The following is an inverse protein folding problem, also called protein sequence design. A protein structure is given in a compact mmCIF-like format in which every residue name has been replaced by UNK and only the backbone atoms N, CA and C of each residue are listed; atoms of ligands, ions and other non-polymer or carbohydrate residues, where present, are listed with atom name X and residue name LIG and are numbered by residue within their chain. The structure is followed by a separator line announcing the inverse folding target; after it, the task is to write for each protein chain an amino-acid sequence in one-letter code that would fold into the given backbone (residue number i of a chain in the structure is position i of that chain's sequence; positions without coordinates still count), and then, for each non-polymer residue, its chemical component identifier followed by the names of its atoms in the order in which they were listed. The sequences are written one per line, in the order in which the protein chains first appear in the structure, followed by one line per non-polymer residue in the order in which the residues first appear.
data_IF_515975368203
#
_entry.id   IF_515975368203
#
_cell.length_a   1.000
_cell.length_b   1.000
_cell.length_c   1.000
_cell.angle_alpha   90.00
_cell.angle_beta   90.00
_cell.angle_gamma   90.00
#
_symmetry.space_group_name_H-M   'P 1'
#
loop_
_entity.id
_entity.type
_entity.pdbx_description
1 polymer ?
#
# COMPACT_ATOMS: atom_id res chain seq x y z
N UNK A 1 3.09 -9.40 16.63
CA UNK A 1 1.93 -8.20 16.26
C UNK A 1 1.95 -8.53 14.38
N UNK A 2 0.78 -8.39 13.75
CA UNK A 2 1.25 -7.83 12.21
C UNK A 2 0.86 -6.54 11.56
N UNK A 3 1.71 -6.12 11.53
CA UNK A 3 1.34 -4.58 11.17
C UNK A 3 1.22 -4.54 9.50
N UNK A 4 0.23 -4.02 8.70
CA UNK A 4 -0.40 -3.84 7.40
C UNK A 4 -0.18 -3.06 7.24
N UNK A 5 0.02 -2.54 5.53
CA UNK A 5 -0.27 -1.14 5.34
C UNK A 5 -1.21 -1.62 3.84
N UNK A 6 -2.28 -0.61 3.03
CA UNK A 6 -2.98 -0.81 2.09
C UNK A 6 -2.48 0.70 0.94
N UNK A 7 -2.26 0.05 -0.50
CA UNK A 7 -2.20 0.65 -1.74
C UNK A 7 -2.92 0.50 -2.15
N UNK A 8 -3.85 1.53 -2.89
CA UNK A 8 -4.78 1.88 -3.99
C UNK A 8 -4.30 2.49 -4.83
N UNK A 9 -4.51 1.61 -5.93
CA UNK A 9 -4.44 2.09 -7.22
C UNK A 9 -5.95 2.69 -8.15
N UNK A 10 -7.03 2.08 -7.38
CA UNK A 10 -8.25 2.74 -8.32
C UNK A 10 -8.52 4.18 -7.88
N UNK A 11 -8.21 4.41 -9.61
CA UNK A 11 -8.71 6.03 -8.98
C UNK A 11 -10.41 6.42 -8.71
N UNK A 12 -11.09 6.15 -8.57
CA UNK A 12 -12.41 5.43 -8.06
C UNK A 12 -12.67 5.12 -7.19
N UNK A 13 -11.94 4.75 -6.05
CA UNK A 13 -12.07 4.17 -4.81
C UNK A 13 -13.03 4.90 -4.02
N UNK A 14 -12.58 6.21 -3.30
CA UNK A 14 -13.89 6.90 -2.94
C UNK A 14 -13.73 6.81 -1.54
N UNK A 15 -15.02 6.89 -1.15
CA UNK A 15 -15.45 6.49 0.68
C UNK A 15 -14.67 5.39 1.44
N UNK A 16 -14.59 4.24 0.31
CA UNK A 16 -13.79 3.56 0.99
C UNK A 16 -12.41 3.39 1.90
N UNK A 17 -11.51 4.50 1.35
CA UNK A 17 -10.59 4.75 1.71
C UNK A 17 -10.19 5.23 3.11
N UNK A 18 -11.57 6.00 3.61
CA UNK A 18 -11.83 6.38 4.91
C UNK A 18 -11.66 4.51 6.12
N UNK A 19 -12.28 3.86 5.83
CA UNK A 19 -12.59 2.59 5.91
C UNK A 19 -11.13 1.78 6.63
N UNK A 20 -10.66 1.71 4.98
CA UNK A 20 -8.74 1.08 5.14
C UNK A 20 -8.24 2.08 6.51
N UNK A 21 -8.32 3.54 5.74
CA UNK A 21 -7.77 4.06 7.24
C UNK A 21 -7.83 4.41 8.36
N UNK A 22 -8.77 3.68 9.05
CA UNK A 22 -9.29 3.00 10.39
C UNK A 22 -8.62 2.13 10.79
N UNK A 23 -8.13 1.40 10.17
CA UNK A 23 -7.41 -0.15 10.49
C UNK A 23 -5.90 -0.17 9.95
N UNK A 24 -5.59 0.48 9.53
CA UNK A 24 -3.72 0.90 8.87
C UNK A 24 -3.96 1.99 8.21
N UNK A 25 -2.29 2.11 7.97
CA UNK A 25 -1.75 3.25 6.68
C UNK A 25 -2.06 3.15 5.66
N UNK A 26 -3.29 3.78 4.97
CA UNK A 26 -3.30 4.11 3.13
C UNK A 26 -1.92 4.78 2.28
N UNK A 27 -2.07 4.45 1.76
CA UNK A 27 -1.39 5.09 0.25
C UNK A 27 -2.22 5.14 -0.69
N UNK A 28 -2.85 5.85 -1.56
CA UNK A 28 -3.52 6.27 -2.29
C UNK A 28 -3.61 7.17 -3.34
N UNK A 29 -3.73 6.45 -4.42
CA UNK A 29 -3.31 7.21 -5.78
C UNK A 29 -4.46 8.47 -5.75
N UNK A 30 -3.87 9.64 -6.09
CA UNK A 30 -4.68 11.24 -6.31
C UNK A 30 -5.54 10.97 -7.87
N UNK A 31 -6.79 11.25 -7.18
CA UNK A 31 -7.41 11.60 -8.37
C UNK A 31 -8.82 12.46 -7.69
N UNK A 32 -9.79 13.07 -8.75
CA UNK A 32 -10.71 13.74 -8.15
C UNK A 32 -11.59 13.16 -6.62
N UNK A 33 -12.13 12.36 -7.04
CA UNK A 33 -12.82 10.82 -6.08
C UNK A 33 -12.15 11.04 -4.82
N UNK A 34 -11.04 10.63 -5.16
CA UNK A 34 -9.92 9.94 -4.08
C UNK A 34 -9.76 11.08 -3.23
N UNK A 35 -9.20 12.19 -3.80
CA UNK A 35 -8.76 13.56 -2.97
C UNK A 35 -10.07 14.30 -2.11
N UNK A 36 -11.38 13.94 -2.67
CA UNK A 36 -12.38 14.07 -1.72
C UNK A 36 -12.42 13.05 -0.98
N UNK A 37 -12.70 12.11 -0.62
CA UNK A 37 -12.85 11.37 -0.04
C UNK A 37 -11.44 11.49 1.05
N UNK A 38 -10.26 11.73 0.52
CA UNK A 38 -8.81 11.76 1.63
C UNK A 38 -9.11 13.36 2.31
N UNK A 39 -9.88 14.46 2.01
CA UNK A 39 -9.69 15.65 2.33
C UNK A 39 -11.07 15.58 3.82
N UNK A 40 -12.06 14.49 3.58
CA UNK A 40 -13.01 14.07 4.31
C UNK A 40 -12.39 13.14 5.57
N UNK A 41 -11.67 12.53 5.30
CA UNK A 41 -11.10 11.13 6.15
C UNK A 41 -10.02 11.57 6.84
N UNK A 42 -9.12 12.71 6.22
CA UNK A 42 -8.33 13.53 7.36
C UNK A 42 -8.53 14.29 8.13
N UNK A 43 -10.01 15.01 7.82
CA UNK A 43 -10.55 15.51 8.97
C UNK A 43 -11.24 14.79 10.01
N UNK A 44 -11.72 13.98 9.96
CA UNK A 44 -11.94 12.61 11.08
C UNK A 44 -10.89 11.90 11.91
N UNK A 45 -10.36 11.29 10.62
CA UNK A 45 -8.74 10.53 11.58
C UNK A 45 -7.36 11.26 11.74
N UNK A 46 -6.88 12.34 10.98
CA UNK A 46 -5.81 13.31 11.15
C UNK A 46 -5.18 12.91 9.39
N UNK A 47 -4.12 13.80 9.82
CA UNK A 47 -3.36 13.30 8.22
C UNK A 47 -2.40 12.46 8.40
N UNK A 48 -1.70 11.96 9.24
CA UNK A 48 -0.24 10.75 9.14
C UNK A 48 -0.90 9.41 9.05
N UNK A 49 -2.33 8.71 8.21
CA UNK A 49 -2.57 7.60 8.17
C UNK A 49 -2.85 7.45 6.76
N UNK A 50 -3.00 8.60 6.49
CA UNK A 50 -3.24 8.75 4.53
C UNK A 50 -2.19 9.28 3.64
N UNK A 51 -1.70 9.19 2.73
CA UNK A 51 -0.64 9.68 1.86
C UNK A 51 -1.05 9.47 0.39
N UNK A 52 -1.30 10.46 -0.28
CA UNK A 52 -1.63 10.32 -1.31
C UNK A 52 -0.37 10.43 -2.77
N UNK A 53 -0.78 9.65 -3.40
CA UNK A 53 0.26 9.15 -4.44
C UNK A 53 0.13 9.78 -5.82
N UNK A 54 0.53 10.85 -6.72
CA UNK A 54 0.19 11.57 -7.92
C UNK A 54 1.13 10.28 -8.90
N UNK A 55 0.12 10.07 -10.15
CA UNK A 55 0.66 9.28 -11.08
C UNK A 55 1.53 10.47 -11.69
N UNK A 56 2.43 9.86 -12.41
CA UNK A 56 3.56 10.46 -12.86
C UNK A 56 2.99 11.01 -14.66
N UNK A 57 3.01 12.17 -15.54
CA UNK A 57 2.52 11.89 -16.79
C UNK A 57 3.62 10.81 -17.52
N UNK A 58 2.34 9.82 -18.09
CA UNK A 58 2.83 9.23 -19.03
C UNK A 58 3.27 7.43 -18.58
N UNK A 59 3.28 7.42 -17.31
CA UNK A 59 3.41 6.51 -16.38
C UNK A 59 2.45 5.42 -16.29
N UNK A 60 3.07 4.05 -16.99
CA UNK A 60 2.41 3.04 -16.48
C UNK A 60 1.81 2.69 -15.66
N UNK A 61 0.94 1.94 -15.23
CA UNK A 61 0.41 1.43 -14.41
C UNK A 61 1.71 0.17 -13.55
N UNK A 62 2.49 -0.26 -13.98
CA UNK A 62 3.37 -1.29 -13.27
C UNK A 62 4.24 -0.51 -12.65
N UNK A 63 5.04 0.86 -13.59
CA UNK A 63 5.84 1.65 -12.57
C UNK A 63 5.49 2.32 -11.68
N UNK A 64 4.28 2.66 -11.95
CA UNK A 64 3.41 3.48 -10.75
C UNK A 64 3.31 2.46 -9.42
N UNK A 65 2.65 1.20 -9.72
CA UNK A 65 3.02 0.10 -8.57
C UNK A 65 4.24 -0.48 -8.37
N UNK A 66 5.14 -0.19 -8.62
CA UNK A 66 6.55 -0.45 -8.35
C UNK A 66 7.00 0.74 -7.69
N UNK A 67 6.92 1.91 -8.25
CA UNK A 67 7.40 2.97 -7.25
C UNK A 67 6.87 3.22 -5.95
N UNK A 68 5.06 2.88 -6.24
CA UNK A 68 4.43 2.82 -4.89
C UNK A 68 5.02 1.76 -3.26
N UNK A 69 5.27 0.84 -4.05
CA UNK A 69 5.44 -0.18 -3.18
C UNK A 69 7.55 0.12 -2.52
N UNK A 70 8.36 0.40 -3.04
CA UNK A 70 9.21 0.33 -2.79
C UNK A 70 9.00 1.92 -1.53
N UNK A 71 8.33 2.88 -2.02
CA UNK A 71 8.08 3.92 -1.07
C UNK A 71 7.67 3.31 0.16
N UNK A 72 6.45 2.76 0.22
CA UNK A 72 6.07 2.15 1.33
C UNK A 72 6.85 1.02 2.24
N UNK A 73 7.90 0.87 1.45
CA UNK A 73 8.91 -0.14 2.22
C UNK A 73 9.88 0.61 3.19
N UNK A 74 10.03 1.80 2.52
CA UNK A 74 11.14 2.50 2.62
C UNK A 74 10.38 3.56 3.70
N UNK A 75 9.04 3.65 4.37
CA UNK A 75 8.26 4.49 5.00
C UNK A 75 7.95 3.52 6.21
N UNK A 76 7.26 2.25 6.14
CA UNK A 76 6.88 1.37 6.81
C UNK A 76 7.77 0.05 6.94
N UNK A 77 9.08 0.05 6.34
CA UNK A 77 9.46 -1.20 6.47
C UNK A 77 10.33 -1.36 7.50
N UNK A 78 11.26 -2.36 7.73
CA UNK A 78 11.90 -2.72 8.85
C UNK A 78 13.50 -1.59 8.96
N UNK A 79 13.50 -1.18 8.19
CA UNK A 79 14.82 0.03 8.37
C UNK A 79 14.44 1.69 8.98
N UNK A 80 12.86 1.29 8.87
CA UNK A 80 12.43 2.79 9.72
C UNK A 80 11.07 2.59 10.44
N UNK A 81 11.35 1.57 10.77
CA UNK A 81 10.63 1.27 12.10
C UNK A 81 10.95 -0.32 12.96
N UNK A 82 10.59 0.29 14.18
CA UNK A 82 11.39 -0.84 15.28
C UNK A 82 10.55 -2.38 14.54
N UNK A 83 8.93 -1.98 13.99
CA UNK A 83 8.46 -3.49 13.41
C UNK A 83 8.12 -3.04 12.51
N UNK A 84 8.80 -3.35 11.45
CA UNK A 84 8.44 -3.14 10.01
C UNK A 84 6.77 -4.04 9.73
N UNK A 85 6.27 -3.37 8.36
CA UNK A 85 5.08 -4.10 7.72
C UNK A 85 5.45 -5.36 7.50
N UNK A 86 4.30 -6.38 7.59
CA UNK A 86 4.72 -7.79 7.81
C UNK A 86 3.14 -8.01 6.41
N UNK A 87 2.32 -7.29 5.97
CA UNK A 87 1.53 -7.45 5.04
C UNK A 87 1.04 -5.99 4.39
N UNK A 88 1.07 -5.92 2.72
CA UNK A 88 0.62 -5.28 1.98
C UNK A 88 -0.74 -5.62 1.49
N UNK A 89 -1.63 -5.11 1.29
CA UNK A 89 -3.04 -5.27 0.36
C UNK A 89 -2.75 -4.04 -0.71
N UNK A 90 -2.93 -4.49 -1.77
CA UNK A 90 -2.73 -3.64 -2.67
C UNK A 90 -4.44 -4.07 -3.44
N UNK A 91 -4.95 -3.10 -3.78
CA UNK A 91 -6.10 -2.45 -4.69
C UNK A 91 -6.56 -2.06 -5.92
N UNK A 92 -7.56 -2.05 -6.94
CA UNK A 92 -7.24 -1.72 -8.31
C UNK A 92 -6.61 -2.00 -8.72
N UNK A 93 -5.78 -2.57 -9.28
CA UNK A 93 -5.26 -2.93 -10.33
C UNK A 93 -4.78 -4.58 -10.85
N UNK A 94 -4.89 -4.99 -11.81
CA UNK A 94 -4.71 -6.27 -12.70
C UNK A 94 -3.64 -6.26 -12.54
N UNK A 95 -2.33 -5.72 -12.83
CA UNK A 95 -0.84 -5.85 -12.55
C UNK A 95 -0.63 -6.74 -10.89
N UNK A 96 0.67 -7.64 -11.47
CA UNK A 96 1.18 -8.63 -10.46
C UNK A 96 2.29 -8.10 -9.73
N UNK A 97 2.61 -7.73 -8.96
CA UNK A 97 3.59 -7.41 -8.20
C UNK A 97 5.00 -7.79 -8.63
N UNK A 98 6.01 -7.70 -9.72
CA UNK A 98 7.32 -7.61 -9.92
C UNK A 98 8.02 -8.71 -9.09
N UNK A 99 8.51 -9.98 -9.35
CA UNK A 99 9.32 -11.00 -8.62
C UNK A 99 10.58 -10.30 -8.13
N UNK A 100 11.03 -9.48 -9.60
CA UNK A 100 12.47 -8.74 -8.46
C UNK A 100 12.20 -7.69 -7.52
N UNK A 101 11.15 -7.26 -7.39
CA UNK A 101 10.39 -6.20 -6.68
C UNK A 101 10.19 -7.17 -5.02
N UNK A 102 9.47 -8.72 -5.41
CA UNK A 102 8.48 -9.08 -4.56
C UNK A 102 10.20 -9.69 -3.56
N UNK A 103 11.43 -10.44 -3.95
CA UNK A 103 11.96 -10.90 -3.56
C UNK A 103 13.08 -10.00 -2.78
N UNK A 104 13.29 -8.49 -3.25
CA UNK A 104 14.44 -7.66 -2.95
C UNK A 104 13.54 -7.43 -1.60
N UNK A 105 11.91 -7.14 -1.66
CA UNK A 105 11.92 -6.42 -0.05
C UNK A 105 11.11 -7.49 0.67
N UNK A 106 11.68 -9.04 0.77
CA UNK A 106 10.93 -9.99 1.52
C UNK A 106 9.94 -10.53 1.33
N UNK A 107 9.13 -10.41 0.30
CA UNK A 107 7.89 -10.83 0.36
C UNK A 107 7.85 -12.43 0.17
N UNK A 108 7.25 -13.07 0.82
CA UNK A 108 7.29 -14.75 0.73
C UNK A 108 6.11 -14.95 0.03
N UNK A 109 4.75 -14.46 0.13
CA UNK A 109 3.69 -14.70 -0.73
C UNK A 109 3.07 -13.63 -0.85
N UNK A 110 2.25 -13.84 -2.40
CA UNK A 110 1.54 -12.71 -3.38
C UNK A 110 0.50 -13.63 -3.51
N UNK A 111 -0.98 -13.51 -3.01
CA UNK A 111 -2.10 -13.75 -3.14
C UNK A 111 -2.86 -13.12 -3.87
N UNK A 112 -3.77 -13.70 -4.93
CA UNK A 112 -4.98 -12.59 -6.08
C UNK A 112 -6.28 -12.74 -4.53
N UNK A 113 -6.73 -11.65 -4.63
CA UNK A 113 -7.89 -11.09 -3.77
C UNK A 113 -9.05 -10.08 -5.42
N UNK A 114 -10.44 -9.94 -4.92
CA UNK A 114 -11.16 -9.63 -5.58
C UNK A 114 -10.59 -8.64 -6.57
N UNK A 115 -9.42 -7.49 -6.34
CA UNK A 115 -9.73 -6.33 -6.92
C UNK A 115 -8.20 -5.66 -6.90
N UNK A 116 -6.77 -6.95 -6.64
CA UNK A 116 -5.54 -6.76 -6.74
C UNK A 116 -4.85 -7.88 -6.02
N UNK A 117 -4.53 -7.96 -5.02
CA UNK A 117 -3.45 -8.50 -4.59
C UNK A 117 -3.27 -8.24 -2.55
N UNK A 118 -2.95 -9.54 -1.90
CA UNK A 118 -2.19 -9.23 -1.08
C UNK A 118 -0.73 -9.48 -0.77
N UNK A 119 0.57 -8.98 -0.89
CA UNK A 119 1.69 -9.55 -0.60
C UNK A 119 1.88 -9.18 0.94
N UNK A 120 2.76 -10.75 1.67
CA UNK A 120 2.97 -10.78 2.99
C UNK A 120 4.62 -11.30 3.15
N UNK A 121 5.26 -10.68 4.06
CA UNK A 121 6.68 -11.10 4.90
C UNK A 121 6.52 -12.08 5.59
N UNK A 122 6.97 -13.05 5.70
CA UNK A 122 7.10 -13.90 6.93
C UNK A 122 8.76 -13.19 8.04
N UNK A 123 8.30 -13.43 9.13
CA UNK A 123 9.44 -12.99 10.30
C UNK A 123 10.25 -14.33 9.74
N UNK A 124 11.59 -14.35 10.22
CA UNK A 124 12.46 -15.11 9.85
C UNK A 124 12.36 -15.87 11.48
N UNK A 125 12.01 -17.36 11.72
CA UNK A 125 12.32 -17.92 13.02
C UNK A 125 13.16 -17.58 13.59
N UNK A 126 13.66 -16.78 14.18
CA UNK A 126 15.48 -16.75 15.25
C UNK A 126 14.95 -18.17 15.58
N UNK A 127 15.96 -19.07 15.14
CA UNK A 127 16.40 -20.47 15.63
C UNK A 127 16.90 -19.90 16.46
N UNK A 128 16.79 -20.00 18.00
CA UNK A 128 18.12 -20.18 19.01
C UNK A 128 19.22 -20.90 18.94
#
# INVERSE_FOLDING_TARGET
MHVSVSLVLDPVFGDRVAALAQQMPVWVVSSPVNDQAVRLARSNLGEGRITSLHRRPGEASCNLLARAVYAIDEHHGEVSQVVGYDTLWVYGTAEKLPQKIATELGFKSITAIEDGFKAEKWAEEITK
#
